data_IF_418787654145
#
_entry.id   IF_418787654145
#
_cell.length_a   1.000
_cell.length_b   1.000
_cell.length_c   1.000
_cell.angle_alpha   90.00
_cell.angle_beta   90.00
_cell.angle_gamma   90.00
#
_symmetry.space_group_name_H-M   'P 1'
#
loop_
_entity.id
_entity.type
_entity.pdbx_description
1 polymer ?
#
# COMPACT_ATOMS: atom_id res chain seq x y z
N UNK A 1 -54.56 44.07 27.12
CA UNK A 1 -53.73 42.95 27.40
C UNK A 1 -53.04 42.38 26.67
N UNK A 2 -52.07 41.43 26.94
CA UNK A 2 -50.79 40.92 26.05
C UNK A 2 -50.96 39.98 26.21
N UNK A 3 -50.35 39.80 25.00
CA UNK A 3 -49.76 37.94 24.52
C UNK A 3 -50.43 37.47 23.44
N UNK A 4 -50.13 36.63 22.61
CA UNK A 4 -48.66 36.07 22.42
C UNK A 4 -48.19 35.90 20.89
N UNK A 5 -47.13 36.37 20.57
CA UNK A 5 -46.42 35.48 18.93
C UNK A 5 -46.21 34.41 18.99
N UNK A 6 -46.98 33.56 18.01
CA UNK A 6 -46.34 32.34 17.78
C UNK A 6 -45.68 32.05 16.50
N UNK A 7 -44.09 32.51 16.99
CA UNK A 7 -43.41 31.66 15.86
C UNK A 7 -43.19 30.78 15.69
N UNK A 8 -43.54 30.49 14.66
CA UNK A 8 -43.53 28.91 14.12
C UNK A 8 -42.38 28.31 13.70
N UNK A 9 -40.74 28.23 14.33
CA UNK A 9 -39.61 27.77 14.19
C UNK A 9 -39.96 26.44 13.20
N UNK A 10 -40.00 26.68 11.63
CA UNK A 10 -39.26 25.63 10.67
C UNK A 10 -38.31 25.10 11.14
N UNK A 11 -38.07 23.71 11.17
CA UNK A 11 -37.45 22.83 11.34
C UNK A 11 -36.44 22.72 9.76
N UNK A 12 -35.22 23.14 9.59
CA UNK A 12 -34.87 22.76 8.30
C UNK A 12 -34.66 21.66 7.82
N UNK A 13 -35.48 21.18 7.09
CA UNK A 13 -35.48 19.94 6.24
C UNK A 13 -34.35 19.71 5.25
N UNK A 14 -33.37 18.41 5.65
CA UNK A 14 -32.97 18.12 4.13
C UNK A 14 -31.50 18.09 3.56
N UNK A 15 -31.11 19.77 3.53
CA UNK A 15 -30.15 20.08 3.05
C UNK A 15 -28.54 20.32 3.77
N UNK A 16 -28.79 19.52 5.03
CA UNK A 16 -27.34 19.61 5.49
C UNK A 16 -26.33 18.73 5.51
N UNK A 17 -27.37 17.47 5.34
CA UNK A 17 -26.10 16.62 5.04
C UNK A 17 -25.19 16.49 3.73
N UNK A 18 -26.17 16.89 2.50
CA UNK A 18 -25.09 17.42 1.73
C UNK A 18 -24.04 18.38 1.37
N UNK A 19 -24.37 19.26 2.13
CA UNK A 19 -23.37 20.68 2.26
C UNK A 19 -22.21 19.71 3.47
N UNK A 20 -22.46 18.86 3.96
CA UNK A 20 -21.61 18.43 4.97
C UNK A 20 -20.32 17.79 4.39
N UNK A 21 -20.80 16.92 3.17
CA UNK A 21 -20.33 16.01 2.23
C UNK A 21 -19.47 16.60 1.50
N UNK A 22 -19.90 17.53 0.94
CA UNK A 22 -19.44 18.60 0.21
C UNK A 22 -18.04 19.32 0.39
N UNK A 23 -18.14 20.15 1.79
CA UNK A 23 -17.90 20.59 2.39
C UNK A 23 -15.94 19.63 3.19
N UNK A 24 -16.61 18.39 3.15
CA UNK A 24 -15.66 17.18 3.77
C UNK A 24 -14.53 17.60 2.44
N UNK A 25 -15.24 16.67 0.75
CA UNK A 25 -14.57 16.93 -0.21
C UNK A 25 -13.64 17.81 -0.53
N UNK A 26 -14.14 19.09 -0.23
CA UNK A 26 -13.31 20.76 -0.44
C UNK A 26 -12.08 20.34 0.19
N UNK A 27 -12.47 20.02 1.82
CA UNK A 27 -11.09 19.91 2.66
C UNK A 27 -9.99 18.66 2.17
N UNK A 28 -10.85 17.48 1.99
CA UNK A 28 -9.68 16.59 1.69
C UNK A 28 -8.69 17.40 0.04
N UNK A 29 -9.69 17.84 -0.68
CA UNK A 29 -9.04 18.53 -2.18
C UNK A 29 -7.74 19.44 -1.64
N UNK A 30 -8.11 20.07 -0.87
CA UNK A 30 -7.05 20.94 -0.18
C UNK A 30 -6.08 20.54 0.49
N UNK A 31 -6.16 19.43 1.39
CA UNK A 31 -4.77 18.77 2.06
C UNK A 31 -4.68 18.53 0.86
N UNK A 32 -4.73 17.37 -0.11
CA UNK A 32 -3.98 16.76 -1.38
C UNK A 32 -3.48 17.91 -2.04
N UNK A 33 -3.50 18.92 -2.80
CA UNK A 33 -3.20 19.93 -3.27
C UNK A 33 -2.03 20.64 -2.33
N UNK A 34 -2.22 20.76 -1.02
CA UNK A 34 -0.99 21.37 0.19
C UNK A 34 0.15 20.11 0.09
N UNK A 35 -0.33 19.13 0.11
CA UNK A 35 1.25 17.79 -0.15
C UNK A 35 1.68 17.90 -1.39
N UNK A 36 1.14 18.38 -1.99
CA UNK A 36 1.69 18.20 -3.87
C UNK A 36 2.67 19.44 -3.90
N UNK A 37 2.03 20.60 -2.70
CA UNK A 37 3.17 21.51 -3.13
C UNK A 37 4.36 21.15 -2.30
N UNK A 38 3.76 20.86 -1.03
CA UNK A 38 5.47 20.71 -0.01
C UNK A 38 6.44 19.54 -0.81
N UNK A 39 6.04 18.48 -1.38
CA UNK A 39 6.71 17.41 -1.93
C UNK A 39 7.32 18.15 -3.08
N UNK A 40 7.05 19.56 -3.75
CA UNK A 40 7.63 20.14 -5.17
C UNK A 40 8.59 21.49 -4.23
N UNK A 41 8.11 21.84 -2.83
CA UNK A 41 9.57 22.45 -2.46
C UNK A 41 10.31 21.54 -1.42
N UNK A 42 10.05 20.67 -0.76
CA UNK A 42 11.23 19.61 -0.39
C UNK A 42 12.26 19.13 -1.66
N UNK A 43 11.53 19.21 -2.88
CA UNK A 43 12.35 18.77 -4.50
C UNK A 43 13.05 19.61 -4.53
N UNK A 44 12.63 21.22 -4.28
CA UNK A 44 13.20 22.33 -4.84
C UNK A 44 14.49 23.06 -3.58
N UNK A 45 13.91 22.66 -2.64
CA UNK A 45 15.76 22.85 -1.45
C UNK A 45 16.76 21.56 -1.23
N UNK A 46 16.74 20.56 -2.18
CA UNK A 46 17.59 19.54 -2.59
C UNK A 46 18.29 20.01 -3.72
N UNK A 47 18.82 21.74 -3.69
CA UNK A 47 19.74 22.03 -4.78
C UNK A 47 21.06 21.69 -4.59
N UNK A 48 22.04 20.57 -4.99
CA UNK A 48 22.93 20.07 -4.54
C UNK A 48 24.38 21.25 -5.08
N UNK A 49 24.93 22.02 -4.13
CA UNK A 49 26.07 22.92 -4.07
C UNK A 49 27.20 22.20 -4.45
N UNK A 50 27.34 22.48 -5.98
CA UNK A 50 28.84 22.86 -6.54
C UNK A 50 29.86 21.19 -6.47
N UNK A 51 30.20 20.23 -6.81
CA UNK A 51 31.69 19.59 -6.47
C UNK A 51 32.91 19.98 -6.42
N UNK A 52 32.98 20.46 -5.17
CA UNK A 52 34.14 21.12 -5.43
C UNK A 52 35.51 19.70 -5.31
N UNK A 53 36.26 19.53 -6.36
CA UNK A 53 37.57 18.33 -6.06
C UNK A 53 38.31 18.90 -4.77
N UNK A 54 38.74 17.09 -3.83
CA UNK A 54 39.95 16.91 -3.88
C UNK A 54 40.18 15.16 -3.94
N UNK A 55 41.48 15.21 -5.35
CA UNK A 55 42.80 14.57 -5.21
C UNK A 55 42.89 13.16 -4.11
N UNK A 56 43.12 12.10 -4.79
CA UNK A 56 44.14 10.93 -4.05
C UNK A 56 44.03 10.26 -3.49
N UNK A 57 44.54 8.93 -4.33
CA UNK A 57 44.76 7.43 -3.56
C UNK A 57 44.59 6.39 -5.01
N UNK A 58 45.67 6.38 -5.77
CA UNK A 58 46.21 5.00 -6.72
C UNK A 58 46.92 4.11 -5.35
N UNK A 59 46.27 2.98 -5.77
CA UNK A 59 46.80 1.74 -5.75
C UNK A 59 46.18 0.67 -6.80
N UNK A 60 47.20 0.16 -7.67
CA UNK A 60 46.76 -0.93 -8.25
C UNK A 60 47.50 -2.23 -8.37
N UNK A 61 46.92 -3.21 -8.79
CA UNK A 61 47.39 -5.03 -8.97
C UNK A 61 46.74 -5.75 -9.01
N UNK A 62 45.89 -6.27 -9.89
CA UNK A 62 46.49 -7.45 -10.69
C UNK A 62 46.56 -9.09 -10.20
N UNK A 63 46.03 -9.76 -11.31
CA UNK A 63 46.28 -11.19 -11.67
C UNK A 63 45.78 -12.09 -10.79
N UNK A 64 45.70 -13.56 -11.25
CA UNK A 64 45.07 -13.83 -12.58
C UNK A 64 44.38 -15.34 -12.25
N UNK A 65 43.46 -16.32 -13.19
CA UNK A 65 43.91 -17.49 -13.52
C UNK A 65 43.52 -18.63 -12.41
N UNK A 66 42.41 -19.39 -13.14
CA UNK A 66 42.95 -20.81 -13.73
C UNK A 66 41.66 -22.12 -12.93
N UNK A 67 41.31 -22.43 -13.64
CA UNK A 67 39.99 -23.64 -14.26
C UNK A 67 40.34 -25.19 -13.67
N UNK A 68 39.29 -25.44 -13.56
CA UNK A 68 39.26 -27.21 -13.80
C UNK A 68 37.61 -27.82 -12.71
N UNK A 69 36.72 -28.24 -12.75
CA UNK A 69 36.82 -29.42 -13.97
C UNK A 69 35.41 -30.18 -13.18
N UNK A 70 34.26 -30.57 -13.98
CA UNK A 70 33.22 -30.89 -14.11
C UNK A 70 32.92 -32.57 -12.92
N UNK A 71 32.24 -32.78 -12.63
CA UNK A 71 31.80 -34.03 -13.37
C UNK A 71 29.76 -33.90 -13.19
N UNK A 72 29.19 -34.79 -14.45
CA UNK A 72 27.78 -34.87 -14.77
C UNK A 72 28.13 -36.30 -14.66
N UNK A 73 26.23 -36.92 -14.86
CA UNK A 73 25.11 -36.99 -13.76
C UNK A 73 25.24 -37.97 -13.35
N UNK A 74 23.61 -38.43 -12.36
CA UNK A 74 22.48 -39.24 -13.30
C UNK A 74 21.03 -38.79 -13.92
N UNK A 75 20.60 -39.30 -14.91
CA UNK A 75 19.22 -39.34 -15.19
C UNK A 75 18.27 -39.41 -13.90
N UNK A 76 16.87 -39.67 -14.65
CA UNK A 76 16.14 -38.70 -14.91
C UNK A 76 14.69 -39.25 -14.40
N UNK A 77 13.83 -38.47 -14.86
CA UNK A 77 12.40 -38.58 -14.72
C UNK A 77 11.64 -37.71 -13.15
N UNK A 78 10.45 -36.90 -13.10
CA UNK A 78 9.31 -36.38 -13.94
C UNK A 78 9.19 -34.75 -14.40
N UNK A 79 9.66 -34.66 -15.92
CA UNK A 79 9.16 -33.09 -15.99
C UNK A 79 7.14 -33.16 -15.07
N UNK A 80 7.41 -32.20 -14.74
CA UNK A 80 5.67 -31.41 -13.94
C UNK A 80 6.17 -30.46 -15.45
N UNK A 81 5.05 -30.19 -15.94
CA UNK A 81 5.05 -29.17 -16.95
C UNK A 81 5.29 -28.11 -16.36
N UNK A 82 6.45 -27.26 -16.76
CA UNK A 82 6.91 -25.90 -16.63
C UNK A 82 6.32 -25.24 -17.12
N UNK A 83 5.12 -25.36 -16.20
CA UNK A 83 4.05 -23.79 -16.74
C UNK A 83 5.21 -22.58 -16.87
N UNK A 84 5.02 -21.84 -18.44
CA UNK A 84 5.94 -20.75 -18.55
C UNK A 84 5.83 -19.86 -17.50
N UNK A 85 6.76 -19.56 -16.55
CA UNK A 85 6.55 -18.33 -15.59
C UNK A 85 6.67 -16.91 -16.63
N UNK A 86 5.44 -16.79 -16.93
CA UNK A 86 4.47 -15.78 -17.53
C UNK A 86 5.06 -14.66 -16.96
N UNK A 87 6.02 -13.74 -17.19
CA UNK A 87 6.14 -12.27 -16.73
C UNK A 87 5.55 -12.02 -15.69
N UNK A 88 6.21 -12.04 -14.37
CA UNK A 88 5.36 -11.91 -13.36
C UNK A 88 5.28 -11.09 -13.31
N UNK A 89 3.75 -10.69 -12.90
CA UNK A 89 2.96 -9.08 -13.18
C UNK A 89 3.41 -8.02 -12.11
N UNK A 90 3.69 -8.83 -10.91
CA UNK A 90 4.91 -8.58 -9.66
C UNK A 90 5.79 -7.70 -9.64
N UNK A 91 6.34 -8.01 -10.84
CA UNK A 91 7.77 -6.97 -11.03
C UNK A 91 7.94 -5.75 -11.40
N UNK A 92 7.90 -5.40 -10.23
CA UNK A 92 7.29 -3.81 -9.89
C UNK A 92 6.61 -3.35 -9.35
N UNK A 93 5.17 -4.18 -8.93
CA UNK A 93 4.79 -3.87 -7.80
C UNK A 93 4.99 -3.98 -6.54
N UNK A 94 5.48 -2.86 -6.12
CA UNK A 94 6.05 -2.47 -4.84
C UNK A 94 5.15 -1.88 -3.53
N UNK A 95 4.72 -2.69 -2.56
CA UNK A 95 3.88 -2.41 -1.74
C UNK A 95 4.69 -1.33 -0.84
N UNK A 96 4.09 0.01 -0.84
CA UNK A 96 4.94 1.34 0.00
C UNK A 96 4.91 1.08 1.50
N UNK A 97 5.90 1.29 2.58
CA UNK A 97 6.28 0.45 3.67
C UNK A 97 4.63 1.23 4.48
N UNK A 98 4.55 0.37 5.52
CA UNK A 98 3.43 1.63 6.40
C UNK A 98 3.54 2.92 6.50
N UNK A 99 3.46 3.58 6.49
CA UNK A 99 3.40 5.27 6.47
C UNK A 99 1.97 5.50 7.77
N UNK A 100 1.78 4.22 8.81
CA UNK A 100 0.93 4.98 9.97
C UNK A 100 -0.40 4.80 9.85
N UNK A 101 -1.61 4.25 8.44
CA UNK A 101 -2.19 4.51 8.34
C UNK A 101 -2.56 3.09 7.95
N UNK A 102 -3.72 2.93 8.61
CA UNK A 102 -4.27 0.89 8.12
C UNK A 102 -5.13 1.09 6.60
N UNK A 103 -6.03 2.58 6.59
CA UNK A 103 -6.96 2.52 5.56
C UNK A 103 -5.66 2.94 4.04
N UNK A 104 -4.49 3.26 4.09
CA UNK A 104 -3.57 4.06 3.38
C UNK A 104 -3.21 2.32 2.75
N UNK A 105 -2.81 1.63 3.51
CA UNK A 105 -2.14 -0.10 3.16
C UNK A 105 -3.55 -0.79 2.87
N UNK A 106 -4.98 -0.73 2.90
CA UNK A 106 -5.86 -1.29 2.27
C UNK A 106 -5.84 -0.80 1.01
N UNK A 107 -6.07 0.19 0.60
CA UNK A 107 -5.51 0.93 -0.94
C UNK A 107 -5.31 -0.25 -1.31
N UNK A 108 -3.68 -0.09 -1.19
CA UNK A 108 -2.80 -0.62 -1.66
C UNK A 108 -2.98 -2.64 -2.25
N UNK A 109 -3.60 -2.67 -1.35
CA UNK A 109 -3.75 -4.16 -0.95
C UNK A 109 -5.01 -4.32 -2.28
N UNK A 110 -6.26 -3.58 -2.49
CA UNK A 110 -6.69 -3.75 -3.19
C UNK A 110 -6.19 -3.62 -4.41
N UNK A 111 -5.13 -2.71 -4.88
CA UNK A 111 -4.90 -2.11 -6.03
C UNK A 111 -3.67 -3.73 -6.10
N UNK A 112 -3.44 -3.86 -5.51
CA UNK A 112 -2.38 -5.30 -5.69
C UNK A 112 -3.46 -6.42 -6.18
N UNK A 113 -4.51 -6.57 -5.44
CA UNK A 113 -5.31 -8.06 -5.45
C UNK A 113 -5.85 -7.59 -7.48
N UNK A 114 -6.36 -7.17 -7.81
CA UNK A 114 -6.30 -6.49 -9.42
C UNK A 114 -5.73 -6.86 -9.86
N UNK A 115 -4.28 -6.38 -9.44
CA UNK A 115 -2.98 -6.84 -10.49
C UNK A 115 -2.85 -8.50 -10.46
N UNK A 116 -3.22 -9.15 -9.68
CA UNK A 116 -3.03 -10.60 -9.22
C UNK A 116 -3.99 -11.25 -9.83
N UNK A 117 -5.64 -10.70 -10.10
CA UNK A 117 -6.65 -11.00 -10.73
C UNK A 117 -7.29 -12.18 -9.21
N UNK A 118 -7.00 -11.56 -8.48
CA UNK A 118 -7.83 -12.63 -6.96
C UNK A 118 -8.84 -12.74 -7.13
N UNK A 119 -9.97 -13.43 -6.72
CA UNK A 119 -11.01 -13.52 -6.57
C UNK A 119 -11.75 -12.31 -6.09
N UNK A 120 -12.87 -12.15 -6.65
CA UNK A 120 -13.27 -10.97 -6.35
C UNK A 120 -14.51 -10.77 -4.74
N UNK A 121 -14.57 -12.13 -4.54
CA UNK A 121 -15.03 -12.48 -3.06
C UNK A 121 -14.24 -11.60 -1.58
N UNK A 122 -12.20 -12.24 -2.01
CA UNK A 122 -11.67 -11.08 -1.29
C UNK A 122 -11.56 -9.77 -1.59
N UNK A 123 -11.51 -9.27 -2.72
CA UNK A 123 -11.55 -7.95 -2.66
C UNK A 123 -13.01 -7.37 -2.21
N UNK A 124 -14.04 -7.69 -2.66
CA UNK A 124 -15.30 -7.13 -1.45
C UNK A 124 -14.99 -7.22 -0.26
N UNK A 125 -14.70 -8.65 0.43
CA UNK A 125 -14.45 -8.55 1.77
C UNK A 125 -13.24 -7.79 2.29
N UNK A 126 -12.28 -7.20 1.47
CA UNK A 126 -11.47 -6.38 1.85
C UNK A 126 -11.65 -4.58 1.76
N UNK A 127 -12.48 -4.79 0.62
CA UNK A 127 -13.49 -3.50 0.58
C UNK A 127 -14.78 -3.08 1.41
N UNK A 128 -15.46 -4.45 2.06
CA UNK A 128 -16.45 -4.12 3.46
C UNK A 128 -15.40 -3.90 4.49
N UNK A 129 -14.03 -4.37 4.61
CA UNK A 129 -13.23 -4.18 6.04
C UNK A 129 -12.84 -3.34 5.87
N UNK A 130 -12.43 -2.50 4.64
CA UNK A 130 -11.92 -1.02 4.76
C UNK A 130 -12.78 0.22 5.09
N UNK A 131 -14.62 -0.37 4.51
CA UNK A 131 -15.01 0.87 4.43
C UNK A 131 -15.41 1.09 5.65
N UNK A 132 -15.61 0.45 7.19
CA UNK A 132 -15.58 1.56 8.67
C UNK A 132 -14.11 1.97 8.80
N UNK A 133 -13.55 1.48 8.09
CA UNK A 133 -12.02 2.12 8.73
C UNK A 133 -11.88 3.49 8.11
N UNK A 134 -11.96 3.83 6.80
CA UNK A 134 -12.26 4.55 5.83
C UNK A 134 -13.21 6.00 6.19
N UNK A 135 -14.03 5.17 6.95
CA UNK A 135 -15.45 6.08 7.63
C UNK A 135 -14.96 6.53 8.94
N UNK A 136 -13.74 6.01 9.79
CA UNK A 136 -13.31 6.57 10.66
C UNK A 136 -14.15 5.95 11.89
N UNK A 137 -15.51 5.14 11.16
CA UNK A 137 -16.30 4.77 12.74
C UNK A 137 -15.73 3.61 13.64
N UNK A 138 -14.53 2.92 13.02
CA UNK A 138 -13.99 1.56 13.58
C UNK A 138 -12.65 1.90 13.96
N UNK A 139 -12.20 2.55 14.86
CA UNK A 139 -10.31 2.49 15.24
C UNK A 139 -9.98 1.10 15.56
N UNK A 140 -9.05 0.89 14.91
CA UNK A 140 -8.44 -0.74 15.16
C UNK A 140 -7.43 -0.76 16.67
N UNK A 141 -7.61 -1.82 17.89
CA UNK A 141 -6.86 -1.56 18.68
C UNK A 141 -5.63 -1.64 18.45
N UNK A 142 -4.68 -0.73 19.42
CA UNK A 142 -3.12 -0.84 18.80
C UNK A 142 -2.45 -1.93 18.86
N UNK A 143 -3.25 -3.58 19.11
CA UNK A 143 -2.74 -4.59 19.49
C UNK A 143 -3.46 -5.20 17.70
N UNK A 144 -4.31 -4.78 17.15
CA UNK A 144 -4.84 -5.17 15.67
C UNK A 144 -4.07 -4.35 15.13
N UNK A 145 -3.18 -3.18 15.18
CA UNK A 145 -2.69 -2.76 14.26
C UNK A 145 -1.08 -2.54 13.99
N UNK A 146 -0.43 -3.06 15.42
CA UNK A 146 0.62 -3.90 15.66
C UNK A 146 0.76 -5.48 14.41
N UNK A 147 -0.21 -6.79 14.98
CA UNK A 147 -0.72 -7.45 14.36
C UNK A 147 -0.88 -7.40 12.67
N UNK A 148 -1.38 -6.46 11.91
CA UNK A 148 -1.66 -5.94 11.03
C UNK A 148 -0.08 -5.32 10.37
N UNK A 149 0.61 -4.59 10.94
CA UNK A 149 1.73 -4.27 10.30
C UNK A 149 3.04 -5.80 10.30
N UNK A 150 2.52 -6.13 10.98
CA UNK A 150 3.87 -7.59 11.13
C UNK A 150 2.83 -8.45 9.78
N UNK A 151 1.61 -8.90 9.91
CA UNK A 151 1.57 -9.44 8.86
C UNK A 151 1.82 -8.59 7.56
N UNK A 152 1.68 -7.32 7.21
CA UNK A 152 1.68 -6.82 5.93
C UNK A 152 2.88 -6.95 5.51
N UNK A 153 4.40 -6.70 6.69
CA UNK A 153 5.56 -6.81 6.45
C UNK A 153 6.16 -8.00 5.85
N UNK A 154 5.33 -9.36 6.13
CA UNK A 154 5.04 -10.54 5.60
C UNK A 154 4.75 -10.42 4.33
N UNK A 155 3.37 -9.84 4.12
CA UNK A 155 3.07 -10.14 2.52
C UNK A 155 3.81 -9.45 1.66
N UNK A 156 4.10 -8.07 1.70
CA UNK A 156 5.02 -6.93 1.26
C UNK A 156 6.63 -8.31 0.90
N UNK A 157 6.78 -9.19 1.75
CA UNK A 157 8.28 -10.36 1.41
C UNK A 157 7.71 -10.87 0.28
N UNK A 158 6.02 -11.28 0.29
CA UNK A 158 5.98 -12.44 -0.45
C UNK A 158 5.06 -12.12 -2.01
N UNK A 159 5.24 -10.71 -1.84
CA UNK A 159 4.64 -9.74 -3.18
C UNK A 159 6.48 -9.52 -4.11
N UNK A 160 7.15 -9.21 -3.65
CA UNK A 160 8.12 -9.21 -3.57
C UNK A 160 9.02 -9.83 -4.35
N UNK A 161 8.92 -11.63 -3.30
CA UNK A 161 9.33 -12.93 -3.93
C UNK A 161 8.34 -13.72 -5.41
N UNK A 162 7.43 -12.52 -6.37
CA UNK A 162 6.51 -12.66 -7.06
C UNK A 162 5.36 -14.11 -6.50
N UNK A 163 5.38 -14.42 -5.20
CA UNK A 163 4.66 -15.62 -4.87
C UNK A 163 2.95 -15.18 -5.02
N UNK A 164 2.58 -15.18 -6.33
CA UNK A 164 0.68 -14.62 -6.42
C UNK A 164 0.06 -15.53 -5.69
N UNK A 165 0.37 -16.94 -5.80
CA UNK A 165 -0.37 -18.17 -4.97
C UNK A 165 -0.46 -17.81 -3.38
N UNK A 166 0.12 -17.01 -2.81
CA UNK A 166 0.51 -17.21 -1.47
C UNK A 166 0.34 -15.76 -0.93
N UNK A 167 -0.39 -14.74 -2.41
CA UNK A 167 -0.94 -13.19 -1.64
C UNK A 167 -2.43 -13.10 -1.06
N UNK A 168 -3.03 -14.15 -1.42
CA UNK A 168 -4.49 -14.47 -1.16
C UNK A 168 -4.66 -14.83 0.39
N UNK A 169 -3.91 -16.03 0.45
CA UNK A 169 -3.62 -16.45 1.53
C UNK A 169 -3.40 -15.34 3.02
N UNK A 170 -2.28 -15.12 2.61
CA UNK A 170 -1.88 -13.64 3.51
C UNK A 170 -3.08 -12.20 3.61
N UNK A 171 -3.43 -11.88 2.87
CA UNK A 171 -4.66 -11.15 2.83
C UNK A 171 -5.74 -10.77 3.61
N UNK A 172 -5.83 -12.79 3.71
CA UNK A 172 -7.35 -13.95 4.51
C UNK A 172 -6.50 -13.38 5.51
N UNK A 173 -5.56 -13.83 6.11
CA UNK A 173 -4.73 -13.80 7.31
C UNK A 173 -5.12 -12.26 7.89
N UNK A 174 -4.54 -11.15 7.36
CA UNK A 174 -5.19 -9.62 7.24
C UNK A 174 -6.78 -9.07 7.64
N UNK A 175 -7.72 -9.99 6.58
CA UNK A 175 -8.75 -10.06 7.33
C UNK A 175 -9.13 -10.53 8.65
N UNK A 176 -8.80 -11.51 9.21
CA UNK A 176 -8.68 -12.36 10.29
C UNK A 176 -8.34 -11.58 11.36
N UNK A 177 -7.33 -10.29 11.23
CA UNK A 177 -6.55 -9.63 12.07
C UNK A 177 -7.86 -8.04 12.46
N UNK A 178 -8.03 -8.11 11.24
CA UNK A 178 -8.93 -6.76 11.34
C UNK A 178 -10.67 -7.39 12.14
N UNK A 179 -11.29 -8.81 12.28
CA UNK A 179 -12.35 -9.02 13.53
C UNK A 179 -13.39 -9.14 11.98
N UNK A 180 -12.95 -9.92 10.59
CA UNK A 180 -14.19 -9.68 9.62
C UNK A 180 -13.99 -11.27 9.20
#
# INVERSE_FOLDING_TARGET
MATTSLHGAAAPAGTGASAAVSAYLDKLIRIQQRQKLQQHQALAAVQPAAPGALISGTAAAAAAAAAAAAPAPPTAEAAAPAVPEADSPLQGFSLNPFSGSVPAALEQLIGLLDVVAAPDELMERLQAAAAPLLLQEKQLTPQQQAAFCTQYRMLQSRVARGRANKICDAVEVLLGVLGV
#
